data_IF_992290441467
#
_entry.id   IF_992290441467
#
_cell.length_a   1.000
_cell.length_b   1.000
_cell.length_c   1.000
_cell.angle_alpha   90.00
_cell.angle_beta   90.00
_cell.angle_gamma   90.00
#
_symmetry.space_group_name_H-M   'P 1'
#
loop_
_entity.id
_entity.type
_entity.pdbx_description
1 polymer ?
#
# COMPACT_ATOMS: atom_id res chain seq x y z
N UNK A 1 -7.13 -2.88 -2.67
CA UNK A 1 -8.25 -2.58 -1.98
C UNK A 1 -8.02 -0.52 -1.87
N UNK A 2 -8.64 0.47 -1.82
CA UNK A 2 -8.19 1.73 -2.11
C UNK A 2 -8.13 2.01 -0.77
N UNK A 3 -7.01 2.52 -0.13
CA UNK A 3 -6.51 2.90 1.13
C UNK A 3 -5.65 4.26 1.32
N UNK A 4 -5.33 5.17 2.52
CA UNK A 4 -4.36 5.69 2.81
C UNK A 4 -3.31 5.25 3.91
N UNK A 5 -2.65 5.79 4.24
CA UNK A 5 -1.81 5.68 5.71
C UNK A 5 -1.98 6.10 7.00
N UNK A 6 -2.01 5.69 7.84
CA UNK A 6 -2.24 6.59 9.42
C UNK A 6 -0.71 7.15 9.96
N UNK A 7 0.49 6.42 9.45
CA UNK A 7 1.78 7.02 9.40
C UNK A 7 2.38 7.03 7.96
N UNK A 8 3.31 6.18 7.36
CA UNK A 8 4.07 6.07 6.23
C UNK A 8 4.57 4.69 6.05
N UNK A 9 4.46 4.39 4.91
CA UNK A 9 4.86 3.13 4.44
C UNK A 9 6.14 3.66 3.50
N UNK A 10 7.36 2.88 3.18
CA UNK A 10 8.34 2.68 2.52
C UNK A 10 8.30 1.38 1.77
N UNK A 11 8.02 1.31 0.22
CA UNK A 11 8.28 -0.30 -0.13
C UNK A 11 9.55 0.22 -1.34
N UNK A 12 10.18 -1.07 -1.31
CA UNK A 12 11.45 -1.19 -2.40
C UNK A 12 11.01 -2.85 -3.00
N UNK A 13 10.94 -2.41 -4.54
CA UNK A 13 10.48 -3.67 -5.70
C UNK A 13 11.66 -4.21 -5.49
N UNK A 14 11.95 -5.33 -5.18
CA UNK A 14 13.32 -6.31 -5.83
C UNK A 14 13.10 -7.31 -6.44
N UNK A 15 11.97 -7.64 -7.21
CA UNK A 15 11.59 -7.97 -8.36
C UNK A 15 10.17 -8.29 -8.77
N UNK A 16 9.68 -8.27 -9.89
CA UNK A 16 8.34 -7.77 -10.37
C UNK A 16 8.42 -6.60 -10.62
N UNK A 17 6.44 -6.27 -10.55
CA UNK A 17 6.07 -5.07 -11.19
C UNK A 17 4.84 -4.76 -10.24
N UNK A 18 4.72 -3.42 -9.88
CA UNK A 18 3.29 -3.11 -9.33
C UNK A 18 2.65 -2.10 -10.12
N UNK A 19 1.59 -2.00 -10.39
CA UNK A 19 0.14 -0.82 -10.74
C UNK A 19 -0.36 -0.23 -9.51
N UNK A 20 -0.22 1.32 -9.83
CA UNK A 20 -1.25 2.29 -8.63
C UNK A 20 -0.73 3.14 -9.33
N UNK A 21 -2.61 3.29 -9.55
CA UNK A 21 -3.50 3.55 -11.07
C UNK A 21 -2.84 3.96 -12.04
N UNK A 22 -1.84 4.87 -12.82
CA UNK A 22 -1.01 4.66 -13.72
C UNK A 22 0.18 4.55 -13.88
N UNK A 23 0.73 4.73 -12.52
CA UNK A 23 1.91 4.63 -12.33
C UNK A 23 2.05 3.19 -12.62
N UNK A 24 3.19 2.76 -13.32
CA UNK A 24 4.09 1.85 -12.88
C UNK A 24 5.24 1.23 -12.39
N UNK A 25 5.21 0.65 -11.32
CA UNK A 25 6.47 0.37 -10.54
C UNK A 25 7.42 -1.16 -11.10
N UNK A 26 9.13 -0.82 -11.13
CA UNK A 26 9.46 -2.38 -11.31
C UNK A 26 10.50 -2.90 -10.62
N UNK A 27 11.61 -3.23 -10.40
CA UNK A 27 12.51 -4.23 -9.41
C UNK A 27 13.28 -2.94 -9.34
N UNK A 28 13.81 -2.80 -8.55
CA UNK A 28 14.91 -1.10 -7.86
C UNK A 28 14.08 0.44 -7.73
N UNK A 29 12.70 -0.07 -8.00
CA UNK A 29 12.00 1.37 -8.06
C UNK A 29 11.91 1.49 -6.40
N UNK A 30 11.61 2.49 -5.40
CA UNK A 30 11.38 2.85 -4.11
C UNK A 30 9.82 3.85 -4.39
N UNK A 31 9.23 3.44 -3.56
CA UNK A 31 8.09 4.16 -3.15
C UNK A 31 8.19 4.88 -1.50
N UNK A 32 7.11 5.60 -1.45
CA UNK A 32 7.03 6.21 -0.16
C UNK A 32 5.88 7.07 -0.32
N UNK A 33 4.95 6.53 0.81
CA UNK A 33 3.58 6.79 0.74
C UNK A 33 3.51 7.27 2.59
N UNK A 34 2.43 8.16 2.45
CA UNK A 34 2.07 8.61 3.71
C UNK A 34 0.51 9.09 3.68
N UNK A 35 0.04 9.41 5.10
CA UNK A 35 -1.52 9.71 4.97
C UNK A 35 -1.97 10.94 3.93
N UNK A 36 -1.31 11.44 3.02
CA UNK A 36 -1.42 12.61 1.88
C UNK A 36 -1.99 11.49 0.64
N UNK A 37 -1.87 10.69 0.67
CA UNK A 37 -1.45 9.50 -0.44
C UNK A 37 -3.33 8.98 -0.51
N UNK A 38 -4.03 8.68 -1.29
CA UNK A 38 -4.67 7.63 -1.22
C UNK A 38 -4.32 6.48 -2.43
N UNK A 39 -4.55 5.25 -2.34
CA UNK A 39 -4.21 4.42 -3.54
C UNK A 39 -4.27 2.87 -3.42
N UNK A 40 -4.58 2.39 -4.91
CA UNK A 40 -5.02 0.72 -4.43
C UNK A 40 -3.69 0.05 -5.47
N UNK A 41 -2.66 -0.30 -4.97
CA UNK A 41 -1.47 -1.19 -5.63
C UNK A 41 -2.04 -2.71 -6.12
N UNK A 42 -1.57 -3.01 -7.05
CA UNK A 42 -2.22 -4.47 -7.49
C UNK A 42 -0.96 -4.73 -8.52
N UNK A 43 -0.52 -6.08 -8.61
CA UNK A 43 0.43 -7.00 -9.54
C UNK A 43 -0.72 -7.67 -9.85
N UNK A 44 -0.29 -7.92 -11.74
CA UNK A 44 -0.98 -8.85 -12.55
C UNK A 44 -0.05 -9.76 -12.81
N UNK A 45 1.24 -10.15 -12.21
CA UNK A 45 2.62 -10.99 -12.23
C UNK A 45 2.77 -11.24 -11.19
N UNK A 46 3.02 -10.55 -10.40
CA UNK A 46 3.31 -10.67 -9.38
C UNK A 46 4.76 -9.94 -8.77
N UNK A 47 5.22 -9.37 -7.51
CA UNK A 47 6.22 -8.88 -6.94
C UNK A 47 6.11 -9.95 -5.73
N UNK A 48 7.90 -9.01 -5.59
CA UNK A 48 8.76 -9.25 -4.19
C UNK A 48 9.63 -7.79 -3.89
N UNK A 49 8.41 -7.69 -2.54
CA UNK A 49 8.57 -6.01 -2.20
C UNK A 49 9.21 -6.33 -0.50
N UNK A 50 10.20 -5.60 -0.12
CA UNK A 50 10.66 -5.01 0.94
C UNK A 50 9.72 -4.03 1.24
N UNK A 51 8.77 -3.84 2.84
CA UNK A 51 8.02 -2.74 2.96
C UNK A 51 7.96 -2.77 4.34
N UNK A 52 8.06 -1.82 4.81
CA UNK A 52 8.41 -0.86 6.23
C UNK A 52 7.09 0.03 6.19
N UNK A 53 6.10 -0.42 7.16
CA UNK A 53 5.10 0.86 7.61
C UNK A 53 5.31 0.64 9.00
N UNK A 54 5.02 2.27 9.75
CA UNK A 54 4.66 3.19 10.22
C UNK A 54 3.25 2.61 11.65
N UNK A 55 2.30 2.36 10.77
CA UNK A 55 1.24 2.63 11.40
C UNK A 55 0.31 1.58 10.95
N UNK A 56 -1.08 1.14 10.97
CA UNK A 56 -1.82 0.44 10.33
C UNK A 56 -2.54 1.40 9.07
N UNK A 57 -2.85 0.85 7.99
CA UNK A 57 -3.76 1.20 6.47
C UNK A 57 -4.85 2.12 7.39
N UNK A 58 -5.45 2.24 6.23
CA UNK A 58 -7.01 2.98 6.54
C UNK A 58 -7.99 2.77 5.35
N UNK A 59 -8.71 2.04 4.84
CA UNK A 59 -9.25 1.86 3.91
C UNK A 59 -10.47 3.31 3.51
N UNK A 60 -10.38 3.76 2.10
CA UNK A 60 -11.19 4.72 1.94
C UNK A 60 -12.20 4.48 0.92
N UNK A 61 -12.52 3.33 1.04
CA UNK A 61 -13.93 3.06 0.04
C UNK A 61 -14.45 2.21 -0.05
N UNK A 62 -16.07 1.68 -0.08
CA UNK A 62 -16.67 0.44 -0.13
C UNK A 62 -16.64 -0.13 1.48
N UNK A 63 -17.28 -1.23 1.59
CA UNK A 63 -17.46 -2.34 2.38
C UNK A 63 -16.15 -2.76 3.03
N UNK A 64 -15.00 -2.10 2.60
CA UNK A 64 -13.49 -2.59 3.34
C UNK A 64 -13.48 -1.31 4.15
N UNK A 65 -14.24 -0.36 4.28
CA UNK A 65 -14.02 0.92 5.83
C UNK A 65 -14.67 -0.47 7.10
N UNK A 66 -15.23 -0.58 6.67
CA UNK A 66 -15.97 -1.94 7.80
C UNK A 66 -14.28 -2.30 9.12
N UNK A 67 -13.63 -2.88 8.21
CA UNK A 67 -12.54 -3.36 8.26
C UNK A 67 -11.56 -2.57 9.18
N UNK A 68 -11.72 -1.13 9.18
CA UNK A 68 -10.88 -0.05 9.76
C UNK A 68 -10.90 -0.30 11.26
N UNK A 69 -12.15 -0.63 12.10
CA UNK A 69 -12.43 -1.66 13.41
C UNK A 69 -11.10 -2.15 14.01
N UNK A 70 -10.68 -3.43 13.35
CA UNK A 70 -9.75 -4.55 13.49
C UNK A 70 -8.78 -4.14 13.16
N UNK A 71 -8.36 -3.49 11.91
CA UNK A 71 -6.79 -3.05 12.09
C UNK A 71 -6.26 -2.17 13.12
N UNK A 72 -6.74 -1.17 13.87
CA UNK A 72 -6.41 -1.09 15.01
C UNK A 72 -5.90 -1.44 16.15
N UNK A 73 -6.31 -2.68 16.49
CA UNK A 73 -6.05 -3.82 17.26
C UNK A 73 -5.18 -4.78 16.71
N UNK A 74 -4.45 -4.81 15.71
CA UNK A 74 -3.49 -5.89 14.97
C UNK A 74 -2.41 -5.06 14.81
N UNK A 75 -1.94 -4.22 15.01
CA UNK A 75 -0.63 -3.08 15.17
C UNK A 75 0.16 -2.95 16.05
#
# INVERSE_FOLDING_TARGET
PEHTHQGYELTLLLAGNIQDGDTLYKAGDFIWRDASHSHSPHTPDGCLCYTVQDAPVQFTKGLSRLLNGISQHLY
#
